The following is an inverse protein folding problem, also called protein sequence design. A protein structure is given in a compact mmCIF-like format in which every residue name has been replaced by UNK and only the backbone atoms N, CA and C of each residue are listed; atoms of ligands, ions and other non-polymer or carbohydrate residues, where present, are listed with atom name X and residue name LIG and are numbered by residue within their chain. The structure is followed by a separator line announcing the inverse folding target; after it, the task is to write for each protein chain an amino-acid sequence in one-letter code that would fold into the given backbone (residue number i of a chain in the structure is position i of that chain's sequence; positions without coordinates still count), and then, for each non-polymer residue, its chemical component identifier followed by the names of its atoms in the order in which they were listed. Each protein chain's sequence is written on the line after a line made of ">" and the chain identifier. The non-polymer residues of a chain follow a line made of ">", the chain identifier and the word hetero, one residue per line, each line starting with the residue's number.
data_IF_458899986285
#
_entry.id   IF_458899986285
#
_cell.length_a   1.000
_cell.length_b   1.000
_cell.length_c   1.000
_cell.angle_alpha   90.00
_cell.angle_beta   90.00
_cell.angle_gamma   90.00
#
_symmetry.space_group_name_H-M   'P 1'
#
loop_
_entity.id
_entity.type
_entity.pdbx_description
1 polymer ?
#
# COMPACT_ATOMS: atom_id res chain seq x y z
N UNK A 1 -83.99 50.53 -62.20
CA UNK A 1 -84.48 50.16 -60.76
C UNK A 1 -83.73 48.73 -60.89
N UNK A 2 -82.17 49.25 -60.07
CA UNK A 2 -81.70 47.95 -59.62
C UNK A 2 -80.77 47.82 -58.37
N UNK A 3 -81.06 46.81 -57.40
CA UNK A 3 -80.38 46.76 -56.31
C UNK A 3 -79.71 45.58 -56.51
N UNK A 4 -78.39 46.07 -55.82
CA UNK A 4 -77.00 45.22 -55.98
C UNK A 4 -76.09 45.92 -55.14
N UNK A 5 -74.95 45.40 -54.29
CA UNK A 5 -75.46 44.72 -52.98
C UNK A 5 -74.53 45.04 -51.98
N UNK A 6 -74.56 45.18 -50.96
CA UNK A 6 -73.36 45.70 -50.08
C UNK A 6 -71.94 44.85 -50.19
N UNK A 7 -70.99 45.71 -50.26
CA UNK A 7 -69.64 44.98 -49.76
C UNK A 7 -69.31 45.53 -48.17
N UNK A 8 -68.69 45.00 -47.21
CA UNK A 8 -68.21 45.07 -46.19
C UNK A 8 -66.49 44.73 -46.33
N UNK A 9 -66.50 46.24 -46.72
CA UNK A 9 -64.61 45.81 -46.10
C UNK A 9 -64.35 45.94 -44.48
N UNK A 10 -63.71 45.16 -44.19
CA UNK A 10 -63.70 44.97 -42.60
C UNK A 10 -62.31 45.78 -42.65
N UNK A 11 -62.15 47.35 -41.74
CA UNK A 11 -60.52 47.57 -41.03
C UNK A 11 -60.12 46.44 -40.09
N UNK A 12 -59.11 45.16 -40.99
CA UNK A 12 -58.16 45.11 -40.16
C UNK A 12 -57.34 45.84 -39.09
N UNK A 13 -57.72 46.43 -37.93
CA UNK A 13 -56.78 47.50 -36.95
C UNK A 13 -56.25 46.58 -36.23
N UNK A 14 -55.09 45.91 -35.98
CA UNK A 14 -54.58 45.32 -35.25
C UNK A 14 -54.46 45.57 -33.58
N UNK A 15 -55.34 44.55 -33.13
CA UNK A 15 -56.10 45.44 -31.68
C UNK A 15 -55.14 45.21 -30.62
N UNK A 16 -55.58 45.51 -29.59
CA UNK A 16 -54.78 45.58 -28.28
C UNK A 16 -54.60 44.04 -28.19
N UNK A 17 -55.48 43.22 -28.29
CA UNK A 17 -55.26 41.79 -28.00
C UNK A 17 -54.13 41.24 -28.79
N UNK A 18 -53.90 41.74 -29.98
CA UNK A 18 -52.54 41.17 -30.58
C UNK A 18 -51.04 41.46 -30.38
N UNK A 19 -50.90 42.98 -29.74
CA UNK A 19 -49.97 43.01 -28.82
C UNK A 19 -50.05 42.50 -27.55
N UNK A 20 -50.96 42.17 -26.82
CA UNK A 20 -50.86 41.59 -25.56
C UNK A 20 -50.37 40.00 -26.05
N UNK A 21 -51.02 39.18 -27.10
CA UNK A 21 -50.47 38.10 -27.61
C UNK A 21 -49.29 37.87 -27.87
N UNK A 22 -48.42 38.64 -28.44
CA UNK A 22 -46.99 39.07 -28.99
C UNK A 22 -46.08 38.71 -27.53
N UNK A 23 -47.00 39.54 -25.97
CA UNK A 23 -46.26 39.72 -25.55
C UNK A 23 -45.82 38.38 -24.74
N UNK A 24 -47.27 37.92 -24.39
CA UNK A 24 -47.60 36.24 -23.78
C UNK A 24 -46.79 36.08 -24.46
N UNK A 25 -46.80 35.33 -25.80
CA UNK A 25 -45.76 34.31 -26.47
C UNK A 25 -44.43 34.71 -26.15
N UNK A 26 -43.98 35.74 -26.27
CA UNK A 26 -42.29 36.25 -26.16
C UNK A 26 -42.67 35.39 -24.39
N UNK A 27 -43.06 35.92 -23.54
CA UNK A 27 -43.13 35.09 -22.24
C UNK A 27 -43.10 33.71 -22.14
N UNK A 28 -43.97 33.16 -23.14
CA UNK A 28 -44.31 32.11 -22.94
C UNK A 28 -42.56 31.18 -23.35
N UNK A 29 -42.34 31.79 -24.30
CA UNK A 29 -40.79 31.46 -25.00
C UNK A 29 -39.82 31.45 -23.89
N UNK A 30 -39.70 32.59 -22.67
CA UNK A 30 -39.30 33.08 -21.87
C UNK A 30 -39.50 31.54 -20.59
N UNK A 31 -40.48 31.58 -20.68
CA UNK A 31 -41.12 30.32 -19.38
C UNK A 31 -40.51 29.09 -19.63
N UNK A 32 -40.54 28.52 -21.61
CA UNK A 32 -40.35 27.56 -21.63
C UNK A 32 -38.74 27.00 -21.65
N UNK A 33 -38.15 28.04 -21.64
CA UNK A 33 -36.41 28.35 -21.72
C UNK A 33 -35.92 27.94 -20.45
N UNK A 34 -36.72 28.49 -20.06
CA UNK A 34 -36.31 28.24 -18.00
C UNK A 34 -37.04 26.77 -17.72
N UNK A 35 -38.09 26.41 -17.94
CA UNK A 35 -38.09 24.84 -17.77
C UNK A 35 -37.09 23.84 -18.16
N UNK A 36 -36.52 24.05 -19.69
CA UNK A 36 -35.56 23.32 -20.32
C UNK A 36 -34.40 23.40 -19.22
N UNK A 37 -34.12 24.95 -19.05
CA UNK A 37 -32.66 25.14 -18.49
C UNK A 37 -32.61 23.97 -16.66
N UNK A 38 -33.94 24.18 -16.29
CA UNK A 38 -34.22 22.77 -14.84
C UNK A 38 -34.27 22.36 -15.17
N UNK A 39 -34.76 21.56 -15.79
CA UNK A 39 -34.77 20.39 -16.71
C UNK A 39 -32.97 19.96 -16.86
N UNK A 40 -32.72 20.46 -17.59
CA UNK A 40 -30.65 20.44 -17.59
C UNK A 40 -30.45 20.41 -16.75
N UNK A 41 -30.35 21.25 -15.50
CA UNK A 41 -30.08 21.04 -13.95
C UNK A 41 -30.21 20.37 -13.36
N UNK A 42 -31.36 20.02 -13.18
CA UNK A 42 -31.88 18.41 -12.71
C UNK A 42 -31.13 17.35 -13.19
N UNK A 43 -30.91 17.38 -14.56
CA UNK A 43 -29.91 16.15 -14.65
C UNK A 43 -28.70 16.50 -14.46
N UNK A 44 -27.84 17.46 -14.36
CA UNK A 44 -26.74 17.56 -14.35
C UNK A 44 -26.78 17.27 -12.42
N UNK A 45 -27.73 17.57 -11.60
CA UNK A 45 -27.42 17.40 -10.46
C UNK A 45 -27.75 15.90 -10.51
N UNK A 46 -28.57 15.25 -11.24
CA UNK A 46 -28.48 13.56 -10.67
C UNK A 46 -27.17 13.27 -11.16
N UNK A 47 -26.41 13.40 -12.10
CA UNK A 47 -25.24 13.14 -12.82
C UNK A 47 -24.16 13.20 -11.50
N UNK A 48 -23.99 14.30 -11.22
CA UNK A 48 -23.13 14.44 -9.68
C UNK A 48 -23.52 13.81 -8.85
N UNK A 49 -24.39 13.19 -8.85
CA UNK A 49 -25.48 12.57 -7.12
C UNK A 49 -24.59 10.81 -7.88
N UNK A 50 -24.74 10.65 -9.01
CA UNK A 50 -24.44 8.94 -9.28
C UNK A 50 -22.53 9.29 -9.37
N UNK A 51 -21.53 10.49 -9.35
CA UNK A 51 -20.68 10.40 -9.67
C UNK A 51 -20.18 10.30 -8.29
N UNK A 52 -20.37 11.17 -7.13
CA UNK A 52 -20.41 11.34 -5.74
C UNK A 52 -20.52 9.53 -4.84
N UNK A 53 -21.68 9.11 -5.73
CA UNK A 53 -21.33 7.73 -5.19
C UNK A 53 -20.46 6.87 -5.42
N UNK A 54 -20.44 6.59 -6.93
CA UNK A 54 -19.09 5.98 -7.84
C UNK A 54 -17.61 5.78 -6.39
N UNK A 55 -17.10 7.44 -6.47
CA UNK A 55 -16.27 8.12 -5.59
C UNK A 55 -16.33 7.30 -4.48
N UNK A 56 -17.47 7.49 -3.40
CA UNK A 56 -17.61 6.97 -2.34
C UNK A 56 -17.66 5.36 -2.16
N UNK A 57 -18.34 4.43 -3.60
CA UNK A 57 -18.22 3.27 -3.60
C UNK A 57 -16.12 2.52 -3.87
N UNK A 58 -15.74 3.64 -4.99
CA UNK A 58 -14.14 3.27 -5.17
C UNK A 58 -13.69 3.74 -4.12
N UNK A 59 -13.66 4.48 -2.85
CA UNK A 59 -12.84 4.99 -1.81
C UNK A 59 -13.38 3.87 -0.44
N UNK A 60 -14.41 2.83 -0.83
CA UNK A 60 -14.50 2.14 0.20
C UNK A 60 -13.65 0.72 -0.33
N UNK A 61 -13.81 0.58 -1.72
CA UNK A 61 -12.89 -0.45 -2.20
C UNK A 61 -11.51 -0.07 -2.03
N UNK A 62 -10.78 0.77 -2.27
CA UNK A 62 -9.85 1.06 -1.64
C UNK A 62 -9.44 1.05 0.12
N UNK A 63 -10.00 1.47 0.95
CA UNK A 63 -9.76 1.12 2.09
C UNK A 63 -9.68 -0.55 2.24
N UNK A 64 -10.58 -1.44 1.97
CA UNK A 64 -10.66 -2.80 1.87
C UNK A 64 -9.65 -3.07 1.50
N UNK A 65 -8.89 -2.94 0.30
CA UNK A 65 -7.61 -3.32 -0.66
C UNK A 65 -6.29 -2.96 0.45
N UNK A 66 -6.75 -1.85 1.08
CA UNK A 66 -5.38 -1.37 2.31
C UNK A 66 -5.59 -2.20 3.46
N UNK A 67 -6.66 -2.59 4.01
CA UNK A 67 -6.53 -3.46 5.36
C UNK A 67 -6.35 -5.13 5.00
N UNK A 68 -6.67 -5.47 3.38
CA UNK A 68 -5.83 -6.84 2.72
C UNK A 68 -4.39 -6.71 2.66
N UNK A 69 -3.66 -5.49 1.96
CA UNK A 69 -2.65 -5.87 1.95
C UNK A 69 -1.78 -5.48 3.08
N UNK A 70 -2.42 -4.60 4.26
CA UNK A 70 -1.64 -4.61 5.25
C UNK A 70 -1.29 -5.55 6.35
N UNK A 71 -2.55 -6.29 5.71
CA UNK A 71 -3.25 -8.01 6.87
C UNK A 71 -1.86 -8.65 5.82
N UNK A 72 -1.74 -8.60 4.74
CA UNK A 72 -0.69 -9.82 3.92
C UNK A 72 0.70 -8.94 4.59
N UNK A 73 1.26 -7.90 4.43
CA UNK A 73 2.39 -7.55 5.10
C UNK A 73 2.67 -8.07 6.54
N UNK A 74 1.69 -7.83 7.62
CA UNK A 74 1.96 -8.40 9.07
C UNK A 74 2.05 -9.53 8.79
N UNK A 75 1.23 -10.57 7.58
CA UNK A 75 1.61 -12.38 7.99
C UNK A 75 2.74 -12.55 7.52
N UNK A 76 3.45 -11.58 6.21
CA UNK A 76 4.86 -11.96 6.08
C UNK A 76 5.78 -11.60 7.00
N UNK A 77 5.69 -10.58 7.77
CA UNK A 77 6.30 -10.14 8.89
C UNK A 77 6.54 -11.04 9.99
N UNK A 78 5.51 -11.79 10.24
CA UNK A 78 4.94 -12.05 11.28
C UNK A 78 4.65 -11.48 11.91
N UNK A 79 4.14 -10.76 11.81
CA UNK A 79 4.36 -9.21 13.00
C UNK A 79 2.46 -9.57 12.91
N UNK A 80 2.36 -10.14 14.14
CA UNK A 80 0.87 -10.02 14.78
C UNK A 80 0.64 -8.84 15.90
N UNK A 81 0.31 -7.73 15.68
CA UNK A 81 0.17 -7.02 16.77
C UNK A 81 -0.28 -7.34 18.20
N UNK A 82 0.55 -7.12 19.36
CA UNK A 82 0.32 -7.84 20.38
C UNK A 82 -1.64 -7.24 20.98
N UNK A 83 -1.49 -8.50 21.51
CA UNK A 83 -2.99 -8.28 22.21
C UNK A 83 -3.02 -7.07 23.72
N UNK A 84 -3.75 -6.11 23.44
CA UNK A 84 -3.94 -5.44 24.74
C UNK A 84 -3.45 -5.71 26.01
N UNK A 85 -4.19 -7.12 26.17
CA UNK A 85 -3.76 -7.82 27.71
C UNK A 85 -2.59 -8.00 27.74
N UNK A 86 -1.74 -8.53 26.67
CA UNK A 86 -0.27 -9.13 26.37
C UNK A 86 0.87 -7.78 27.07
N UNK A 87 0.04 -6.89 26.80
CA UNK A 87 1.32 -5.70 26.88
C UNK A 87 1.53 -5.38 28.46
N UNK A 88 2.91 -5.48 29.01
CA UNK A 88 3.84 -5.33 30.00
C UNK A 88 3.96 -3.31 29.88
N UNK A 89 4.60 -3.09 29.32
CA UNK A 89 5.21 -1.82 29.46
C UNK A 89 5.17 -0.95 28.47
N UNK A 90 5.48 0.19 28.18
CA UNK A 90 6.04 1.00 27.01
C UNK A 90 7.86 1.53 27.18
N UNK A 91 8.47 0.54 25.89
CA UNK A 91 9.66 0.71 26.14
C UNK A 91 10.39 2.27 25.82
N UNK A 92 9.75 2.77 24.25
CA UNK A 92 10.54 3.89 23.95
C UNK A 92 9.03 4.50 23.18
N UNK A 93 9.23 5.51 22.73
CA UNK A 93 8.48 6.53 21.80
C UNK A 93 9.35 7.04 20.88
N UNK A 94 9.42 7.07 19.15
CA UNK A 94 9.97 7.25 18.54
C UNK A 94 9.12 8.06 17.43
N UNK A 95 9.73 9.55 17.22
CA UNK A 95 8.97 10.53 16.04
C UNK A 95 9.48 10.03 14.87
N UNK A 96 8.99 9.19 13.69
CA UNK A 96 9.51 9.44 12.53
C UNK A 96 8.60 9.95 11.61
N UNK A 97 9.25 11.15 10.93
CA UNK A 97 8.44 12.16 10.36
C UNK A 97 7.49 13.07 10.94
N UNK A 98 5.88 13.14 10.36
CA UNK A 98 4.86 12.91 11.60
C UNK A 98 4.33 12.08 12.34
N UNK A 99 4.50 10.71 12.46
CA UNK A 99 4.14 10.25 13.28
C UNK A 99 5.03 9.46 14.09
N UNK A 100 4.54 9.18 15.22
CA UNK A 100 5.22 8.50 16.68
C UNK A 100 4.76 6.85 16.62
N UNK A 101 5.98 6.21 16.87
CA UNK A 101 5.98 4.70 16.91
C UNK A 101 6.22 4.63 18.40
N UNK A 102 5.74 3.52 19.05
CA UNK A 102 5.66 3.35 20.64
C UNK A 102 6.39 1.58 20.32
N UNK A 103 7.06 1.33 20.88
CA UNK A 103 7.36 0.21 21.11
C UNK A 103 6.77 -0.44 22.24
N UNK A 104 6.26 -1.17 22.45
CA UNK A 104 5.86 -1.96 23.80
C UNK A 104 6.27 -3.26 24.04
N UNK A 105 6.65 -3.54 25.17
CA UNK A 105 7.16 -4.53 25.58
C UNK A 105 6.02 -5.92 26.16
N UNK A 106 5.75 -6.79 25.22
CA UNK A 106 4.72 -7.58 25.83
C UNK A 106 5.03 -9.05 26.78
N UNK A 107 4.50 -10.29 26.52
CA UNK A 107 5.55 -11.50 27.27
C UNK A 107 5.89 -12.39 26.10
N UNK A 108 5.37 -11.64 24.77
CA UNK A 108 5.91 -12.59 23.68
C UNK A 108 6.70 -12.10 22.63
N UNK A 109 7.30 -10.69 23.14
CA UNK A 109 8.83 -10.41 22.58
C UNK A 109 8.29 -8.19 22.40
N UNK A 110 8.80 -8.05 21.84
CA UNK A 110 8.76 -6.56 21.80
C UNK A 110 8.49 -6.02 20.34
N UNK A 111 7.60 -4.88 20.33
CA UNK A 111 6.28 -4.68 19.10
C UNK A 111 6.46 -3.41 18.85
N UNK A 112 6.47 -2.71 17.78
CA UNK A 112 6.96 -1.23 17.17
C UNK A 112 4.79 -1.15 16.92
N UNK A 113 4.49 -0.42 17.62
CA UNK A 113 2.82 0.35 16.79
C UNK A 113 3.05 1.66 17.13
N UNK A 114 2.24 2.07 15.93
CA UNK A 114 1.78 3.88 15.67
C UNK A 114 1.02 4.04 17.05
N UNK A 115 1.76 5.35 17.39
CA UNK A 115 0.38 6.12 18.85
C UNK A 115 -0.85 6.33 18.49
N UNK A 116 -1.68 5.87 19.50
CA UNK A 116 -2.90 5.63 19.63
C UNK A 116 -3.70 3.86 19.07
N UNK A 117 -2.46 2.61 18.84
CA UNK A 117 -2.89 1.94 18.53
C UNK A 117 -3.50 1.15 19.98
N UNK A 118 -2.94 1.78 21.01
CA UNK A 118 -3.23 1.16 22.31
C UNK A 118 -3.23 2.21 23.45
N UNK A 119 -4.47 1.69 24.76
CA UNK A 119 -4.52 2.73 25.50
C UNK A 119 -3.60 2.55 26.44
N UNK A 120 -2.10 3.53 26.46
CA UNK A 120 -1.26 3.40 27.31
C UNK A 120 -1.40 3.69 29.06
N UNK A 121 -1.79 2.48 30.20
CA UNK A 121 -1.76 2.37 31.37
C UNK A 121 -0.36 2.83 32.14
N UNK A 122 -0.31 4.03 32.21
CA UNK A 122 1.18 4.89 32.73
C UNK A 122 1.27 6.16 32.34
N UNK A 123 2.61 6.53 33.35
CA UNK A 123 3.52 7.69 32.50
C UNK A 123 4.45 7.36 31.16
N UNK A 124 4.17 7.97 30.28
CA UNK A 124 4.81 7.62 28.64
C UNK A 124 5.99 7.63 28.91
N UNK A 125 7.03 7.26 28.34
CA UNK A 125 8.35 7.55 28.03
C UNK A 125 8.40 8.85 26.69
N UNK A 126 9.33 10.26 27.37
CA UNK A 126 9.49 10.87 26.46
C UNK A 126 10.13 10.64 25.27
N UNK A 127 8.98 10.76 23.90
CA UNK A 127 9.25 11.48 22.50
C UNK A 127 10.68 11.28 22.20
N UNK A 128 11.22 10.11 21.68
CA UNK A 128 12.89 10.20 21.24
C UNK A 128 12.38 11.18 19.39
N UNK A 129 12.43 12.29 19.32
CA UNK A 129 12.28 13.32 17.65
C UNK A 129 13.55 13.05 17.43
N UNK A 130 13.92 11.99 16.05
CA UNK A 130 14.63 11.38 15.41
C UNK A 130 14.49 12.18 14.14
N UNK A 131 14.27 13.83 14.38
CA UNK A 131 14.62 14.74 12.97
C UNK A 131 16.23 14.57 12.82
N UNK A 132 16.54 13.39 12.00
CA UNK A 132 18.09 12.89 11.44
C UNK A 132 19.26 14.31 11.09
N UNK A 133 20.01 15.14 12.20
CA UNK A 133 20.62 15.63 11.50
C UNK A 133 22.18 14.44 11.26
N UNK A 134 22.78 14.79 10.02
CA UNK A 134 23.31 13.68 9.86
C UNK A 134 24.34 13.50 10.20
N UNK A 135 24.79 14.69 11.36
CA UNK A 135 26.25 14.30 12.11
C UNK A 135 25.84 13.14 13.33
N UNK A 136 24.57 13.26 13.98
CA UNK A 136 24.16 12.00 14.65
C UNK A 136 24.26 10.54 14.32
N UNK A 137 23.78 10.42 12.68
CA UNK A 137 24.56 9.30 12.15
C UNK A 137 25.48 8.68 12.19
N UNK A 138 26.16 9.64 11.92
CA UNK A 138 27.66 9.23 11.42
C UNK A 138 28.73 8.84 12.78
N UNK A 139 28.55 9.64 13.72
CA UNK A 139 28.45 9.14 15.23
C UNK A 139 28.20 7.88 15.99
N UNK A 140 26.26 7.49 15.79
CA UNK A 140 26.13 6.71 15.88
C UNK A 140 27.01 5.29 15.07
N UNK A 141 27.00 5.23 14.09
CA UNK A 141 27.93 4.40 13.06
C UNK A 141 29.08 3.92 13.29
N UNK A 142 29.76 5.50 13.72
CA UNK A 142 31.06 5.11 14.37
C UNK A 142 30.80 4.49 15.74
N UNK A 143 30.09 4.82 16.50
CA UNK A 143 29.91 3.81 17.98
C UNK A 143 29.55 2.28 18.01
N UNK A 144 28.73 2.28 16.74
CA UNK A 144 28.60 1.20 16.56
C UNK A 144 30.26 -0.11 15.70
N UNK A 145 30.26 0.77 15.10
CA UNK A 145 31.77 -0.01 14.81
C UNK A 145 32.54 0.09 15.39
N UNK A 146 33.05 0.72 16.38
CA UNK A 146 33.92 0.87 17.70
C UNK A 146 33.57 -0.31 18.65
N UNK A 147 32.57 -1.03 18.85
CA UNK A 147 32.01 -1.97 19.65
C UNK A 147 31.91 -2.95 18.92
N UNK A 148 32.16 -3.52 17.75
CA UNK A 148 31.96 -4.06 16.96
C UNK A 148 33.34 -4.80 16.73
N UNK A 149 34.27 -3.53 16.76
CA UNK A 149 35.77 -4.03 16.81
C UNK A 149 35.96 -4.79 18.09
N UNK A 150 35.50 -3.88 19.46
CA UNK A 150 36.14 -4.29 20.45
C UNK A 150 35.34 -5.51 20.94
N UNK A 151 34.32 -5.92 20.47
CA UNK A 151 33.89 -7.57 20.16
C UNK A 151 34.72 -8.19 19.98
N UNK A 152 35.01 -8.07 18.73
CA UNK A 152 36.13 -9.07 17.54
C UNK A 152 37.15 -9.52 18.59
N UNK A 153 37.53 -8.26 18.97
CA UNK A 153 38.80 -7.89 19.54
C UNK A 153 38.66 -8.91 20.71
N UNK A 154 37.60 -9.01 21.36
CA UNK A 154 37.84 -9.95 22.47
C UNK A 154 37.39 -11.53 22.44
N UNK A 155 37.02 -11.85 21.53
CA UNK A 155 36.18 -13.18 20.52
C UNK A 155 37.56 -13.43 20.21
N UNK A 156 38.68 -12.74 19.69
CA UNK A 156 39.76 -12.97 19.02
C UNK A 156 40.89 -13.31 20.52
N UNK A 157 40.61 -12.60 21.97
CA UNK A 157 41.23 -12.73 22.78
C UNK A 157 41.04 -14.31 23.27
N UNK A 158 39.78 -14.40 23.16
CA UNK A 158 39.17 -15.70 23.85
C UNK A 158 39.62 -16.60 22.98
N UNK A 159 39.26 -16.58 21.80
CA UNK A 159 39.77 -17.82 20.51
C UNK A 159 41.50 -18.46 21.23
N UNK A 160 42.36 -17.41 21.56
CA UNK A 160 43.90 -17.52 21.59
C UNK A 160 43.76 -18.30 23.16
N UNK A 161 43.18 -17.79 23.75
CA UNK A 161 43.07 -18.26 25.12
C UNK A 161 42.45 -20.32 24.94
N UNK A 162 41.51 -20.15 24.30
CA UNK A 162 40.88 -21.93 24.36
C UNK A 162 42.28 -22.47 23.50
N UNK A 163 42.70 -22.16 22.59
CA UNK A 163 44.47 -22.50 21.86
C UNK A 163 45.32 -22.79 23.09
N UNK A 164 45.98 -22.15 23.54
CA UNK A 164 46.58 -22.39 24.80
C UNK A 164 46.36 -23.30 25.80
N UNK A 165 44.89 -23.56 26.16
CA UNK A 165 44.69 -24.45 26.69
C UNK A 165 44.79 -25.64 26.46
N UNK A 166 44.11 -25.82 25.00
CA UNK A 166 43.95 -26.66 24.03
C UNK A 166 45.52 -28.00 23.73
N UNK A 167 46.61 -26.78 23.96
CA UNK A 167 47.82 -27.11 23.79
C UNK A 167 48.48 -27.87 25.30
N UNK A 168 48.08 -27.19 26.12
CA UNK A 168 48.42 -27.76 27.55
C UNK A 168 47.76 -28.90 27.64
N UNK A 169 46.24 -28.97 26.76
CA UNK A 169 45.69 -30.10 27.27
C UNK A 169 46.50 -31.47 26.51
N UNK A 170 46.71 -31.13 25.23
CA UNK A 170 47.27 -31.60 24.01
C UNK A 170 49.00 -32.29 24.94
N UNK A 171 49.68 -31.29 25.73
CA UNK A 171 51.10 -31.45 26.48
C UNK A 171 50.66 -32.96 27.64
N UNK A 172 49.68 -32.62 28.49
CA UNK A 172 49.13 -32.99 29.45
C UNK A 172 48.90 -34.60 28.95
N UNK A 173 48.50 -35.15 28.05
CA UNK A 173 48.11 -36.63 27.21
C UNK A 173 49.17 -37.04 27.15
N UNK A 174 50.38 -36.17 26.07
CA UNK A 174 51.69 -36.49 25.91
C UNK A 174 52.93 -37.39 27.30
N UNK A 175 52.32 -36.36 28.39
CA UNK A 175 53.43 -36.68 29.45
C UNK A 175 52.51 -37.77 30.17
N UNK A 176 51.41 -37.76 30.48
CA UNK A 176 50.49 -38.88 30.46
C UNK A 176 50.82 -40.47 29.91
N UNK A 177 51.06 -40.26 28.40
CA UNK A 177 51.25 -41.39 27.40
C UNK A 177 52.69 -41.83 27.96
N UNK A 178 53.73 -40.92 28.18
CA UNK A 178 54.92 -41.03 28.49
C UNK A 178 54.77 -42.24 30.10
N UNK A 179 53.77 -41.45 30.85
CA UNK A 179 54.11 -42.45 32.02
C UNK A 179 53.25 -43.76 31.36
N UNK A 180 52.53 -44.25 30.79
CA UNK A 180 51.81 -45.12 30.61
C UNK A 180 52.77 -46.40 29.81
N UNK A 181 54.08 -45.51 29.07
CA UNK A 181 54.85 -46.63 28.53
C UNK A 181 55.96 -46.66 29.50
N UNK A 182 56.02 -45.47 30.55
CA UNK A 182 57.17 -46.00 32.02
C UNK A 182 56.45 -46.72 32.82
N UNK A 183 55.22 -46.83 32.80
CA UNK A 183 54.62 -47.94 33.79
C UNK A 183 55.00 -49.61 32.88
N UNK A 184 54.19 -49.64 31.70
CA UNK A 184 54.62 -50.85 30.78
C UNK A 184 55.92 -51.41 31.23
N UNK A 185 56.71 -50.48 30.40
CA UNK A 185 58.29 -50.80 30.59
C UNK A 185 58.89 -51.16 32.18
N UNK A 186 58.15 -50.57 33.26
CA UNK A 186 58.61 -51.11 34.39
C UNK A 186 57.96 -52.49 35.02
N UNK A 187 57.08 -52.76 34.53
CA UNK A 187 55.65 -54.14 34.72
C UNK A 187 56.54 -55.55 34.46
N UNK A 188 57.25 -55.78 33.29
CA UNK A 188 57.59 -56.48 32.38
C UNK A 188 58.08 -58.12 33.37
N UNK A 189 58.24 -57.55 34.62
CA UNK A 189 58.45 -58.91 35.83
C UNK A 189 57.23 -59.26 36.45
N UNK A 190 56.58 -60.50 36.02
CA UNK A 190 55.27 -61.04 36.47
C UNK A 190 53.94 -60.42 36.26
N UNK A 191 52.83 -61.49 36.32
CA UNK A 191 52.33 -61.77 34.58
C UNK A 191 51.30 -60.86 34.39
N UNK A 192 51.97 -60.42 33.04
CA UNK A 192 51.07 -59.27 32.35
C UNK A 192 50.22 -59.76 31.49
N UNK A 193 49.96 -61.42 31.29
CA UNK A 193 49.30 -62.06 30.31
C UNK A 193 47.80 -61.81 30.20
N UNK A 194 47.10 -62.00 30.93
CA UNK A 194 45.61 -62.14 31.38
C UNK A 194 45.37 -60.50 30.85
N UNK A 195 46.12 -59.60 31.85
CA UNK A 195 45.83 -58.33 31.93
C UNK A 195 46.02 -57.83 30.40
N UNK A 196 46.82 -57.58 29.75
CA UNK A 196 47.21 -57.61 28.50
C UNK A 196 46.45 -58.13 27.81
N UNK A 197 45.78 -59.31 27.46
CA UNK A 197 44.87 -60.22 27.23
C UNK A 197 43.53 -59.32 26.93
N UNK A 198 43.05 -59.24 28.27
CA UNK A 198 41.75 -58.55 28.41
C UNK A 198 41.71 -57.33 27.89
N UNK A 199 42.93 -56.24 28.33
CA UNK A 199 43.18 -54.89 27.11
C UNK A 199 42.61 -55.22 25.57
N UNK A 200 43.28 -55.89 24.93
CA UNK A 200 43.17 -56.11 23.67
C UNK A 200 41.70 -56.44 23.30
N UNK A 201 41.55 -57.61 23.91
CA UNK A 201 39.95 -57.73 23.82
C UNK A 201 39.01 -56.77 23.93
N UNK A 202 39.19 -56.15 24.98
CA UNK A 202 38.11 -54.64 25.21
C UNK A 202 38.38 -53.67 24.69
N UNK A 203 39.93 -53.25 23.54
CA UNK A 203 39.54 -52.02 22.59
C UNK A 203 39.04 -53.10 21.59
N UNK A 204 38.99 -54.27 20.93
CA UNK A 204 38.47 -54.84 19.66
C UNK A 204 36.58 -54.89 19.86
N UNK A 205 36.82 -54.73 21.19
CA UNK A 205 34.67 -54.72 21.45
C UNK A 205 34.83 -53.23 21.71
N UNK A 206 35.80 -52.22 21.81
CA UNK A 206 34.97 -51.26 21.11
C UNK A 206 34.91 -50.81 20.02
N UNK A 207 35.82 -50.84 19.17
CA UNK A 207 35.83 -51.44 17.85
C UNK A 207 34.90 -51.43 17.04
N UNK A 208 34.32 -53.17 17.56
CA UNK A 208 32.97 -53.38 17.00
C UNK A 208 32.06 -52.61 17.52
N UNK A 209 31.67 -52.09 18.49
CA UNK A 209 30.65 -51.16 18.90
C UNK A 209 30.81 -50.27 17.84
N UNK A 210 32.09 -49.27 18.14
CA UNK A 210 31.76 -48.08 17.64
C UNK A 210 31.57 -48.33 16.00
N UNK A 211 31.53 -49.28 14.83
CA UNK A 211 32.02 -49.68 13.87
C UNK A 211 30.38 -49.82 13.73
N UNK A 212 29.93 -50.80 14.43
CA UNK A 212 28.03 -50.21 14.84
C UNK A 212 27.58 -49.48 14.63
N UNK A 213 27.78 -48.66 15.58
CA UNK A 213 27.03 -47.22 16.12
C UNK A 213 27.35 -45.57 14.78
N UNK A 214 28.49 -45.70 14.13
CA UNK A 214 28.54 -45.59 12.68
C UNK A 214 28.07 -46.21 11.53
N UNK A 215 27.39 -47.25 11.10
CA UNK A 215 27.06 -47.69 10.62
C UNK A 215 25.74 -47.42 10.26
N UNK A 216 24.58 -47.35 8.85
CA UNK A 216 23.65 -46.91 8.46
C UNK A 216 22.65 -47.48 8.67
N UNK A 217 22.92 -48.72 8.76
CA UNK A 217 21.70 -49.71 8.67
C UNK A 217 21.80 -50.53 9.71
N UNK A 218 20.77 -50.53 10.87
CA UNK A 218 21.12 -51.46 12.21
C UNK A 218 20.37 -52.64 12.00
N UNK A 219 20.86 -54.13 11.51
CA UNK A 219 19.79 -54.83 11.57
C UNK A 219 19.88 -55.88 13.22
N UNK A 220 18.63 -56.64 13.79
CA UNK A 220 18.94 -57.20 15.38
C UNK A 220 19.58 -58.15 14.81
N UNK A 221 20.23 -58.46 13.83
CA UNK A 221 21.20 -59.99 13.84
C UNK A 221 22.48 -59.17 14.34
N UNK A 222 23.23 -57.73 13.99
CA UNK A 222 24.11 -57.49 13.96
C UNK A 222 23.94 -57.14 15.64
N UNK A 223 22.95 -56.81 16.10
CA UNK A 223 22.61 -56.26 17.65
C UNK A 223 23.03 -57.79 18.44
N UNK A 224 22.26 -58.70 18.03
CA UNK A 224 22.33 -60.08 18.57
C UNK A 224 23.94 -60.52 18.53
N UNK A 225 24.80 -60.07 17.81
CA UNK A 225 25.88 -60.52 17.82
C UNK A 225 26.82 -59.82 18.44
N UNK A 226 26.58 -58.65 18.53
CA UNK A 226 27.78 -57.50 19.62
C UNK A 226 27.09 -57.87 21.04
N UNK A 227 25.52 -58.16 21.32
CA UNK A 227 25.29 -58.72 22.65
C UNK A 227 26.06 -60.26 23.30
N UNK A 228 26.26 -61.00 21.87
CA UNK A 228 26.89 -62.25 22.38
C UNK A 228 28.40 -62.09 22.33
N UNK A 229 29.17 -61.34 21.61
CA UNK A 229 30.18 -61.36 22.04
C UNK A 229 30.65 -60.36 23.58
N UNK A 230 29.97 -59.89 23.64
CA UNK A 230 29.87 -58.44 25.23
C UNK A 230 29.60 -59.83 26.14
N UNK A 231 28.73 -60.65 25.62
CA UNK A 231 28.21 -61.64 27.27
C UNK A 231 29.30 -62.67 26.48
N UNK A 232 30.25 -63.40 25.87
CA UNK A 232 31.59 -64.01 26.06
C UNK A 232 32.46 -63.32 26.62
N UNK A 233 32.83 -62.33 26.61
CA UNK A 233 33.96 -61.61 27.31
C UNK A 233 33.71 -60.97 29.15
N UNK A 234 32.71 -61.08 29.37
CA UNK A 234 31.75 -61.45 30.35
C UNK A 234 32.06 -62.64 31.09
N UNK A 235 32.00 -63.93 30.12
CA UNK A 235 31.90 -65.10 30.42
C UNK A 235 33.76 -65.47 30.92
N UNK A 236 34.60 -64.80 30.05
CA UNK A 236 35.59 -65.09 30.16
C UNK A 236 36.40 -64.73 31.51
N UNK A 237 36.26 -63.17 31.79
CA UNK A 237 36.42 -62.49 32.90
C UNK A 237 35.71 -62.87 34.00
N UNK A 238 34.60 -63.78 34.19
CA UNK A 238 34.18 -64.77 35.32
C UNK A 238 35.44 -65.92 35.93
N UNK A 239 35.92 -66.36 35.55
CA UNK A 239 37.11 -67.45 35.48
C UNK A 239 38.26 -67.25 36.55
N UNK A 240 38.19 -66.29 37.17
CA UNK A 240 39.27 -65.77 37.80
C UNK A 240 39.35 -64.55 38.99
N UNK A 241 39.92 -64.93 40.07
CA UNK A 241 39.99 -64.08 41.33
C UNK A 241 40.22 -62.80 40.85
N UNK A 242 39.94 -62.31 40.12
CA UNK A 242 39.81 -60.20 39.66
C UNK A 242 38.30 -60.02 40.26
N UNK A 243 37.36 -59.92 41.55
CA UNK A 243 36.18 -59.30 42.05
C UNK A 243 35.99 -57.69 41.74
N UNK A 244 37.50 -57.48 41.73
CA UNK A 244 37.19 -55.64 41.68
C UNK A 244 37.44 -55.22 40.11
N UNK A 245 37.97 -55.74 39.49
CA UNK A 245 38.17 -55.66 38.04
C UNK A 245 37.10 -55.98 37.33
N UNK A 246 36.47 -57.29 37.72
CA UNK A 246 34.58 -57.49 37.47
C UNK A 246 33.83 -56.37 37.88
N UNK A 247 33.62 -55.86 39.00
CA UNK A 247 32.77 -54.76 38.81
C UNK A 247 33.13 -53.13 38.22
N UNK A 248 34.51 -53.06 37.87
CA UNK A 248 34.53 -52.17 37.24
C UNK A 248 34.38 -52.19 36.27
N UNK A 249 34.32 -53.35 34.85
CA UNK A 249 33.96 -53.85 33.72
C UNK A 249 32.69 -53.73 33.68
N UNK A 250 32.12 -54.14 34.63
CA UNK A 250 30.45 -54.15 34.54
C UNK A 250 29.42 -52.94 34.69
N UNK A 251 30.67 -51.59 35.60
CA UNK A 251 30.19 -50.76 35.31
C UNK A 251 30.65 -50.26 34.14
N UNK A 252 31.12 -50.40 33.48
CA UNK A 252 32.01 -50.07 31.94
C UNK A 252 31.04 -50.36 31.42
N UNK A 253 30.52 -51.30 31.43
CA UNK A 253 29.29 -52.36 30.07
C UNK A 253 28.32 -51.53 30.48
N UNK A 254 28.03 -51.02 31.64
CA UNK A 254 26.45 -50.39 32.02
C UNK A 254 26.46 -48.79 31.19
N UNK A 255 27.44 -48.49 31.64
CA UNK A 255 27.98 -47.08 31.08
C UNK A 255 28.01 -46.73 29.55
N UNK A 256 28.29 -48.06 29.15
CA UNK A 256 28.41 -48.24 27.32
C UNK A 256 27.19 -48.06 26.79
N UNK A 257 26.19 -49.43 27.69
CA UNK A 257 25.04 -49.63 27.18
C UNK A 257 24.09 -48.66 27.48
N UNK A 258 24.14 -47.38 28.08
CA UNK A 258 23.24 -46.36 28.12
C UNK A 258 23.77 -45.04 27.38
N UNK A 259 25.12 -44.87 27.41
CA UNK A 259 25.68 -44.19 25.96
C UNK A 259 25.25 -44.39 24.88
N UNK A 260 25.07 -45.99 24.09
CA UNK A 260 24.85 -45.94 22.74
C UNK A 260 23.12 -46.00 22.85
N UNK A 261 22.52 -46.27 23.85
CA UNK A 261 20.71 -46.03 24.08
C UNK A 261 20.47 -44.06 23.96
N UNK A 262 21.30 -43.75 25.03
CA UNK A 262 21.56 -41.86 24.69
C UNK A 262 21.74 -41.69 23.31
N UNK A 263 22.83 -42.04 22.45
CA UNK A 263 23.12 -41.59 21.45
C UNK A 263 21.74 -42.56 19.82
N UNK A 264 21.75 -43.27 19.83
CA UNK A 264 20.41 -44.01 19.04
C UNK A 264 19.53 -43.05 19.11
N UNK A 265 18.73 -42.83 20.84
CA UNK A 265 17.94 -41.69 20.65
C UNK A 265 18.11 -40.59 20.33
N UNK A 266 19.17 -39.58 20.36
CA UNK A 266 19.57 -38.25 19.91
C UNK A 266 19.68 -38.61 17.96
N UNK A 267 20.60 -39.96 17.32
CA UNK A 267 20.16 -39.70 15.95
C UNK A 267 18.69 -40.17 15.65
N UNK A 268 18.33 -41.01 16.49
CA UNK A 268 16.62 -40.83 15.55
C UNK A 268 15.78 -39.21 15.81
N UNK A 269 16.18 -38.64 17.05
CA UNK A 269 15.20 -37.32 17.04
C UNK A 269 16.34 -36.45 16.11
N UNK A 270 17.16 -36.87 15.81
CA UNK A 270 18.05 -35.97 14.78
C UNK A 270 17.56 -36.00 13.34
N UNK A 271 17.25 -37.55 12.99
CA UNK A 271 16.25 -37.51 11.95
C UNK A 271 15.09 -37.02 11.38
N UNK A 272 14.59 -37.02 13.02
CA UNK A 272 13.17 -36.56 12.78
C UNK A 272 12.52 -34.54 12.60
N UNK A 273 13.89 -34.18 12.95
CA UNK A 273 14.22 -33.21 12.98
C UNK A 273 14.72 -32.55 11.57
N UNK A 274 15.32 -33.30 10.92
CA UNK A 274 15.78 -33.14 9.98
C UNK A 274 14.68 -33.22 8.75
N UNK A 275 13.61 -34.35 8.87
CA UNK A 275 12.91 -34.93 7.74
C UNK A 275 11.81 -33.49 8.07
N UNK A 276 11.18 -32.44 9.18
CA UNK A 276 10.50 -31.65 9.80
C UNK A 276 11.16 -30.73 9.26
N UNK A 277 12.74 -30.53 9.18
CA UNK A 277 13.18 -28.91 8.71
C UNK A 277 13.03 -28.95 6.87
N UNK A 278 13.44 -30.15 6.16
CA UNK A 278 12.52 -30.00 4.85
C UNK A 278 11.62 -30.13 4.72
N UNK A 279 10.76 -30.85 5.22
CA UNK A 279 9.11 -30.61 4.79
C UNK A 279 9.15 -28.57 4.98
N UNK A 280 9.24 -28.07 5.99
CA UNK A 280 9.25 -26.90 6.21
C UNK A 280 9.83 -25.90 4.97
N UNK A 281 11.11 -26.31 4.67
CA UNK A 281 11.61 -25.88 3.23
C UNK A 281 10.90 -25.86 2.19
N UNK A 282 10.53 -27.32 2.07
CA UNK A 282 9.65 -27.71 0.50
C UNK A 282 8.14 -27.03 0.51
N UNK A 283 7.57 -26.61 2.07
CA UNK A 283 6.07 -25.72 2.10
C UNK A 283 6.62 -24.24 1.54
N UNK A 284 8.13 -23.48 2.24
CA UNK A 284 8.19 -22.07 2.59
C UNK A 284 8.72 -22.14 0.75
N UNK A 285 9.42 -22.79 -0.36
CA UNK A 285 9.28 -23.24 -1.56
C UNK A 285 8.16 -22.98 -2.56
N UNK A 286 7.06 -23.74 -2.09
CA UNK A 286 5.71 -23.82 -2.56
C UNK A 286 5.07 -22.51 -2.54
N UNK A 287 4.87 -21.81 -1.29
CA UNK A 287 4.49 -20.16 -0.63
C UNK A 287 5.29 -19.32 -2.05
N UNK A 288 6.31 -19.51 -1.70
CA UNK A 288 7.13 -18.40 -2.69
C UNK A 288 7.00 -18.66 -3.83
N UNK A 289 6.50 -19.72 -4.50
CA UNK A 289 5.98 -20.04 -6.05
C UNK A 289 5.03 -19.40 -6.57
N UNK A 290 4.03 -19.75 -5.22
CA UNK A 290 2.89 -19.46 -5.26
C UNK A 290 2.47 -17.46 -5.09
N UNK A 291 3.29 -16.87 -4.47
CA UNK A 291 3.07 -15.80 -4.55
C UNK A 291 3.71 -15.18 -5.32
N UNK A 292 4.87 -15.19 -6.24
CA UNK A 292 5.29 -15.04 -7.43
C UNK A 292 4.05 -15.27 -8.61
N UNK A 293 3.27 -16.53 -8.49
CA UNK A 293 2.33 -16.16 -9.79
C UNK A 293 0.57 -15.17 -9.11
N UNK A 294 0.53 -14.85 -8.21
CA UNK A 294 -0.38 -13.78 -7.77
C UNK A 294 0.39 -12.16 -7.99
N UNK A 295 1.86 -12.52 -7.56
CA UNK A 295 2.24 -10.63 -8.11
C UNK A 295 2.15 -10.59 -9.34
N UNK A 296 2.29 -12.13 -10.10
CA UNK A 296 2.36 -11.47 -11.62
C UNK A 296 1.07 -11.24 -12.27
N UNK A 297 0.11 -11.95 -11.56
CA UNK A 297 -1.34 -11.43 -11.64
C UNK A 297 -1.64 -10.47 -11.31
N UNK A 298 -1.71 -9.64 -10.13
CA UNK A 298 -1.52 -8.49 -10.02
C UNK A 298 -0.97 -7.29 -10.42
N UNK A 299 0.26 -7.78 -11.74
CA UNK A 299 0.82 -6.91 -12.23
C UNK A 299 0.03 -6.40 -13.31
N UNK A 300 -0.32 -7.82 -13.97
CA UNK A 300 -1.43 -7.71 -15.14
C UNK A 300 -2.64 -6.97 -15.26
N UNK A 301 -3.05 -7.19 -13.96
CA UNK A 301 -4.38 -6.49 -14.07
C UNK A 301 -4.48 -4.84 -13.23
N UNK A 302 -3.10 -4.48 -12.76
CA UNK A 302 -2.66 -3.48 -12.80
C UNK A 302 -2.28 -2.40 -13.48
N UNK A 303 -2.03 -3.37 -14.49
CA UNK A 303 -1.72 -2.75 -16.49
C UNK A 303 -2.89 -2.41 -16.86
N UNK A 304 -3.72 -3.48 -17.12
CA UNK A 304 -5.22 -3.17 -17.87
C UNK A 304 -6.01 -2.25 -16.95
N UNK A 305 -5.66 -2.01 -15.95
CA UNK A 305 -6.32 -0.77 -14.84
C UNK A 305 -5.61 0.45 -15.56
N UNK A 306 -4.45 0.97 -15.41
CA UNK A 306 -3.83 1.79 -16.16
C UNK A 306 -4.14 2.16 -17.48
N UNK A 307 -4.18 1.06 -18.72
CA UNK A 307 -4.60 0.93 -19.91
C UNK A 307 -6.06 1.71 -19.80
N UNK A 308 -6.79 1.12 -18.67
CA UNK A 308 -8.42 1.70 -19.08
C UNK A 308 -8.53 3.06 -18.75
N UNK A 309 -7.90 3.47 -17.52
CA UNK A 309 -7.83 4.75 -17.03
C UNK A 309 -7.15 6.05 -18.36
N UNK A 310 -6.00 5.38 -18.64
CA UNK A 310 -5.15 6.23 -19.56
C UNK A 310 -6.45 6.38 -20.92
N UNK A 311 -6.80 5.48 -21.03
CA UNK A 311 -8.19 5.19 -22.81
C UNK A 311 -9.50 6.02 -22.12
N UNK A 312 -9.85 6.52 -20.78
CA UNK A 312 -10.82 7.37 -20.09
C UNK A 312 -10.40 9.10 -20.32
N UNK A 313 -8.94 8.95 -19.83
CA UNK A 313 -8.33 10.30 -19.83
C UNK A 313 -8.14 10.68 -21.14
N UNK A 314 -8.32 10.24 -22.47
CA UNK A 314 -7.69 10.40 -23.87
C UNK A 314 -9.14 10.58 -24.44
N UNK A 315 -9.96 10.07 -23.71
CA UNK A 315 -11.82 10.45 -24.10
C UNK A 315 -11.93 11.75 -23.41
N UNK A 316 -11.86 11.96 -22.15
CA UNK A 316 -12.59 13.03 -21.54
C UNK A 316 -11.66 14.29 -22.24
N UNK A 317 -10.56 13.95 -22.43
CA UNK A 317 -9.71 15.45 -23.23
C UNK A 317 -10.31 15.61 -25.04
N UNK A 318 -10.34 14.93 -25.56
CA UNK A 318 -11.30 15.09 -26.84
C UNK A 318 -12.72 15.27 -26.03
N UNK A 319 -13.53 15.42 -25.39
CA UNK A 319 -14.76 16.03 -25.16
C UNK A 319 -14.25 17.25 -24.87
N UNK A 320 -14.10 17.14 -23.78
CA UNK A 320 -13.12 18.68 -23.56
C UNK A 320 -12.88 19.37 -24.42
N UNK A 321 -12.03 19.24 -25.16
CA UNK A 321 -11.83 20.05 -26.49
C UNK A 321 -12.71 20.35 -27.36
N UNK A 322 -13.83 19.33 -27.80
CA UNK A 322 -14.98 19.32 -28.10
C UNK A 322 -15.72 20.24 -28.21
N UNK A 323 -15.91 20.63 -26.63
CA UNK A 323 -16.97 21.25 -26.37
C UNK A 323 -16.30 22.69 -26.30
N UNK A 324 -14.99 22.86 -26.00
CA UNK A 324 -13.89 23.96 -26.69
C UNK A 324 -14.52 24.84 -27.16
N UNK A 325 -14.41 23.86 -28.50
CA UNK A 325 -14.28 24.42 -29.82
C UNK A 325 -15.82 25.22 -30.36
N UNK A 326 -16.72 24.09 -29.82
CA UNK A 326 -18.16 24.33 -30.05
C UNK A 326 -17.99 26.17 -29.02
N UNK A 327 -17.66 26.27 -27.73
CA UNK A 327 -17.93 27.40 -27.19
C UNK A 327 -17.31 28.87 -27.94
N UNK A 328 -16.23 28.54 -28.09
CA UNK A 328 -15.49 29.18 -29.27
C UNK A 328 -16.41 29.81 -30.48
N UNK A 329 -17.27 28.51 -30.60
CA UNK A 329 -17.95 29.39 -31.88
C UNK A 329 -19.04 30.09 -31.74
N UNK A 330 -19.68 29.31 -30.28
CA UNK A 330 -20.81 30.34 -29.79
C UNK A 330 -20.63 31.73 -29.89
N UNK A 331 -18.84 31.73 -29.01
CA UNK A 331 -18.71 33.40 -28.99
C UNK A 331 -18.89 34.14 -29.70
N UNK A 332 -17.98 33.75 -31.00
CA UNK A 332 -17.66 34.07 -31.82
C UNK A 332 -19.16 34.81 -33.17
N UNK A 333 -20.14 33.94 -32.72
CA UNK A 333 -21.45 34.28 -33.22
C UNK A 333 -21.80 35.32 -32.51
N UNK A 334 -22.23 35.75 -30.95
CA UNK A 334 -22.37 36.37 -30.18
C UNK A 334 -21.91 37.49 -30.29
N UNK A 335 -20.04 37.62 -30.73
CA UNK A 335 -19.45 38.83 -30.94
C UNK A 335 -20.04 39.37 -32.26
N UNK A 336 -20.52 38.62 -33.11
CA UNK A 336 -20.61 39.06 -34.48
C UNK A 336 -22.10 39.88 -34.68
N UNK A 337 -22.68 39.28 -33.46
CA UNK A 337 -24.17 40.19 -33.00
C UNK A 337 -23.92 41.23 -32.52
N UNK A 338 -23.19 41.24 -31.28
CA UNK A 338 -22.88 42.89 -30.79
C UNK A 338 -22.09 43.69 -31.60
N UNK A 339 -21.43 43.21 -32.32
CA UNK A 339 -20.84 44.71 -33.52
C UNK A 339 -22.04 44.63 -34.23
N UNK A 340 -23.28 44.14 -34.28
CA UNK A 340 -24.43 44.42 -35.10
C UNK A 340 -25.34 45.32 -34.67
N UNK A 341 -25.10 45.37 -33.00
CA UNK A 341 -25.96 46.35 -32.67
C UNK A 341 -25.38 48.01 -32.87
N UNK A 342 -26.88 48.65 -32.74
CA UNK A 342 -26.60 50.09 -33.04
C UNK A 342 -25.82 50.74 -32.44
N UNK A 343 -25.12 51.76 -32.79
CA UNK A 343 -23.98 52.64 -32.33
C UNK A 343 -24.69 53.78 -31.57
N UNK A 344 -25.48 53.55 -30.40
CA UNK A 344 -25.99 54.51 -29.60
C UNK A 344 -25.41 55.87 -29.66
N UNK A 345 -24.17 55.59 -29.68
CA UNK A 345 -23.75 57.66 -29.10
C UNK A 345 -24.30 58.17 -30.51
N UNK A 346 -24.37 57.52 -31.85
CA UNK A 346 -24.82 57.96 -33.09
C UNK A 346 -26.36 58.16 -33.18
N UNK A 347 -26.93 57.22 -32.83
CA UNK A 347 -28.71 57.18 -32.48
C UNK A 347 -29.16 58.14 -31.54
N UNK A 348 -28.20 58.45 -30.62
CA UNK A 348 -28.66 59.74 -29.19
C UNK A 348 -28.40 61.00 -29.96
N UNK A 349 -27.05 61.45 -31.04
CA UNK A 349 -26.87 62.38 -31.51
C UNK A 349 -28.34 62.41 -32.67
N UNK A 350 -29.10 61.61 -33.43
CA UNK A 350 -29.47 61.84 -34.05
C UNK A 350 -31.27 61.93 -33.39
N UNK A 351 -31.57 61.48 -32.57
CA UNK A 351 -32.61 61.36 -31.77
C UNK A 351 -32.72 63.18 -31.21
N UNK A 352 -31.61 63.56 -30.15
CA UNK A 352 -31.52 64.88 -29.84
C UNK A 352 -31.81 65.49 -30.98
N UNK A 353 -31.08 65.79 -32.47
CA UNK A 353 -31.51 66.64 -33.20
C UNK A 353 -32.58 66.38 -34.01
N UNK A 354 -33.65 65.84 -34.12
CA UNK A 354 -35.02 65.73 -34.48
C UNK A 354 -35.90 66.26 -33.45
N UNK A 355 -35.57 65.77 -32.21
CA UNK A 355 -36.64 66.16 -31.24
C UNK A 355 -36.47 68.16 -30.69
N UNK A 356 -34.92 68.69 -30.94
CA UNK A 356 -34.24 69.93 -31.03
C UNK A 356 -34.88 70.83 -32.04
N UNK A 357 -35.49 70.21 -33.68
CA UNK A 357 -35.04 70.98 -34.87
C UNK A 357 -36.60 71.62 -35.16
N UNK A 358 -36.43 73.15 -35.11
CA UNK A 358 -38.04 73.18 -35.82
C UNK A 358 -38.27 73.31 -37.10
N UNK A 359 -37.02 72.70 -37.99
CA UNK A 359 -37.14 72.80 -38.93
C UNK A 359 -38.19 71.30 -39.62
N UNK A 360 -39.07 71.68 -40.16
CA UNK A 360 -40.05 70.24 -40.76
C UNK A 360 -38.61 69.18 -41.56
N UNK A 361 -38.26 70.12 -42.52
CA UNK A 361 -37.27 69.26 -43.91
C UNK A 361 -35.98 68.15 -43.27
N UNK A 362 -35.66 69.02 -42.23
CA UNK A 362 -34.57 68.35 -41.01
C UNK A 362 -35.32 67.38 -40.46
N UNK A 363 -36.40 67.23 -39.58
CA UNK A 363 -36.57 66.46 -39.32
C UNK A 363 -37.14 65.18 -40.39
N UNK A 364 -37.49 65.48 -41.54
CA UNK A 364 -38.14 64.31 -42.40
C UNK A 364 -36.90 63.37 -42.93
N UNK A 365 -35.75 64.55 -42.95
CA UNK A 365 -34.34 63.18 -43.25
C UNK A 365 -33.98 62.82 -41.95
N UNK A 366 -34.45 63.29 -40.88
CA UNK A 366 -33.91 62.67 -39.56
C UNK A 366 -34.73 61.64 -39.13
N UNK A 367 -35.83 61.66 -39.50
CA UNK A 367 -36.89 60.14 -39.35
C UNK A 367 -36.65 59.29 -40.08
N UNK A 368 -36.06 59.45 -41.17
CA UNK A 368 -35.44 58.34 -42.10
C UNK A 368 -34.31 57.81 -41.94
N UNK A 369 -33.44 58.29 -41.25
CA UNK A 369 -32.30 58.20 -40.18
C UNK A 369 -32.18 57.26 -39.38
N UNK A 370 -33.12 57.54 -38.74
CA UNK A 370 -33.89 57.31 -37.47
C UNK A 370 -34.50 55.78 -37.75
N UNK A 371 -35.39 55.36 -38.61
CA UNK A 371 -35.66 54.34 -39.44
C UNK A 371 -34.68 53.53 -39.80
N UNK A 372 -33.80 53.86 -39.94
CA UNK A 372 -32.74 52.79 -41.14
C UNK A 372 -31.85 52.49 -39.53
N UNK A 373 -31.74 53.20 -38.87
CA UNK A 373 -30.59 52.90 -37.34
C UNK A 373 -31.49 52.11 -36.48
N UNK A 374 -32.60 52.40 -36.57
CA UNK A 374 -33.53 51.51 -35.07
C UNK A 374 -33.97 49.96 -36.04
N UNK A 375 -33.42 49.89 -37.71
CA UNK A 375 -34.50 49.01 -38.54
C UNK A 375 -36.03 48.69 -38.28
N UNK A 376 -36.68 50.54 -38.33
CA UNK A 376 -38.23 49.89 -38.43
C UNK A 376 -38.59 49.40 -39.81
N UNK A 377 -40.06 48.66 -39.46
CA UNK A 377 -40.41 47.93 -40.60
C UNK A 377 -41.08 49.06 -41.41
N UNK A 378 -40.85 49.06 -43.04
CA UNK A 378 -41.53 49.51 -43.58
C UNK A 378 -43.23 50.33 -43.41
N UNK A 379 -44.20 49.42 -42.57
CA UNK A 379 -45.18 49.54 -41.83
C UNK A 379 -45.41 50.47 -40.95
N UNK A 380 -44.14 50.61 -39.59
CA UNK A 380 -44.03 50.94 -39.15
C UNK A 380 -43.84 52.55 -39.25
N UNK A 381 -42.98 52.90 -40.77
CA UNK A 381 -42.73 53.99 -40.98
C UNK A 381 -44.06 54.47 -41.67
N UNK A 382 -44.40 54.23 -42.37
CA UNK A 382 -45.77 54.88 -42.75
C UNK A 382 -46.89 55.33 -41.98
N UNK A 383 -46.81 54.83 -40.87
CA UNK A 383 -47.64 54.82 -39.75
C UNK A 383 -47.35 56.04 -38.72
N UNK A 384 -45.39 56.18 -38.60
CA UNK A 384 -44.95 57.45 -38.09
C UNK A 384 -45.46 58.88 -39.17
N UNK A 385 -45.22 58.63 -40.20
CA UNK A 385 -45.84 59.48 -40.83
C UNK A 385 -46.85 59.66 -41.29
N UNK A 386 -48.07 59.39 -41.38
CA UNK A 386 -49.24 59.42 -40.88
C UNK A 386 -49.50 59.94 -39.63
N UNK A 387 -49.14 60.16 -38.80
CA UNK A 387 -49.60 60.49 -37.52
C UNK A 387 -48.30 62.13 -37.27
N UNK A 388 -47.89 62.32 -38.31
CA UNK A 388 -47.30 64.10 -38.54
C UNK A 388 -47.97 64.64 -39.19
N UNK A 389 -49.19 64.79 -39.65
CA UNK A 389 -50.09 66.00 -40.25
C UNK A 389 -50.66 66.48 -38.27
N UNK A 390 -51.18 67.82 -38.77
CA UNK A 390 -50.42 68.64 -37.63
C UNK A 390 -51.94 68.86 -36.79
N UNK A 391 -51.31 68.95 -35.46
CA UNK A 391 -51.84 70.16 -34.77
C UNK A 391 -51.04 70.16 -33.26
N UNK A 392 -50.05 71.00 -33.06
CA UNK A 392 -49.62 71.67 -31.83
C UNK A 392 -49.94 71.55 -30.34
N UNK A 393 -48.81 70.18 -30.02
CA UNK A 393 -48.86 69.31 -28.70
C UNK A 393 -47.19 70.16 -28.30
N UNK A 394 -46.21 69.79 -29.18
CA UNK A 394 -44.75 69.68 -28.32
C UNK A 394 -44.83 71.31 -27.86
N UNK A 395 -45.54 72.43 -28.42
CA UNK A 395 -45.27 73.44 -27.49
C UNK A 395 -45.71 73.89 -26.16
N UNK A 396 -45.86 72.72 -25.37
CA UNK A 396 -46.58 72.35 -23.78
C UNK A 396 -45.50 71.86 -23.17
N UNK A 397 -44.41 70.97 -23.76
CA UNK A 397 -43.70 70.13 -22.66
C UNK A 397 -42.60 70.89 -22.46
N UNK A 398 -41.57 72.28 -23.69
CA UNK A 398 -40.60 72.66 -23.64
C UNK A 398 -40.68 74.33 -22.49
N UNK A 399 -41.76 74.66 -21.66
CA UNK A 399 -42.11 75.47 -20.75
C UNK A 399 -42.50 74.94 -19.70
N UNK A 400 -41.36 73.87 -19.26
CA UNK A 400 -41.29 73.00 -17.79
C UNK A 400 -39.57 73.13 -17.14
#
# INVERSE_FOLDING_TARGET
>A
MDGSPGSSVVSDAPSEKENLEVTIDALQQKNDRLKLLLIKQGQHTKSLKSKQEELENEKEALHIKLAETQGRLNKLLKYEPPKEEDIIEILARVKIDTEIYTCWRTRKGNYWCVEGTFVAKGQNPEVLDNSCNKKIQAEQAANIVRQYEDRMKRLQENMDAYEEKNQTLQQAYRDLQIRFDEIESREKSRPVGLVRCLIDESAELYEKVMGFVLDDEIDNNKLNSMQKSISNFVKKTSEGDALDLREHLGTIQRSLVDITRRLLHARNELQTQEKAWRATCDALMHEKEEMKVQISRLKVEMSKKQEEFQGTLMHLQQEKDFVAQEKSREIKQLQSEIKKSINVPYLKHVLIQYFCTDELDVQDRLINVLSTLLQFAPEEMTKIREHRMPKGVLTRILKW
#
